data_IF_069117420363
#
_entry.id   IF_069117420363
#
_cell.length_a   1.000
_cell.length_b   1.000
_cell.length_c   1.000
_cell.angle_alpha   90.00
_cell.angle_beta   90.00
_cell.angle_gamma   90.00
#
_symmetry.space_group_name_H-M   'P 1'
#
loop_
_entity.id
_entity.type
_entity.pdbx_description
1 polymer ?
#
# COMPACT_ATOMS: atom_id res chain seq x y z
N UNK A 1 -24.46 82.83 -10.46
CA UNK A 1 -25.21 82.12 -9.33
C UNK A 1 -25.31 80.42 -9.35
N UNK A 2 -25.57 80.10 -8.14
CA UNK A 2 -25.35 78.39 -8.17
C UNK A 2 -26.66 77.74 -8.72
N UNK A 3 -26.65 76.36 -9.34
CA UNK A 3 -26.58 74.98 -9.03
C UNK A 3 -26.95 73.94 -10.17
N UNK A 4 -26.80 72.95 -9.36
CA UNK A 4 -27.44 71.29 -9.59
C UNK A 4 -26.33 71.23 -10.86
N UNK A 5 -26.00 69.82 -10.25
CA UNK A 5 -25.41 68.28 -10.63
C UNK A 5 -25.84 67.24 -11.77
N UNK A 6 -25.32 66.65 -12.37
CA UNK A 6 -25.75 65.55 -12.88
C UNK A 6 -24.14 64.57 -12.97
N UNK A 7 -24.70 63.14 -12.88
CA UNK A 7 -23.49 61.98 -12.55
C UNK A 7 -23.12 61.56 -13.75
N UNK A 8 -21.85 60.92 -13.98
CA UNK A 8 -21.81 59.26 -14.79
C UNK A 8 -21.37 59.37 -16.13
N UNK A 9 -20.05 59.23 -16.07
CA UNK A 9 -19.61 58.76 -17.76
C UNK A 9 -18.55 57.73 -17.29
N UNK A 10 -18.91 56.17 -17.72
CA UNK A 10 -17.99 55.16 -17.81
C UNK A 10 -16.93 55.25 -18.35
N UNK A 11 -15.96 54.71 -18.59
CA UNK A 11 -15.03 54.07 -19.32
C UNK A 11 -14.31 52.69 -18.80
N UNK A 12 -14.59 51.72 -19.52
CA UNK A 12 -14.10 50.67 -19.55
C UNK A 12 -12.21 50.36 -19.59
N UNK A 13 -11.83 49.58 -19.46
CA UNK A 13 -10.40 49.14 -20.00
C UNK A 13 -10.55 47.58 -19.24
N UNK A 14 -10.45 46.50 -19.77
CA UNK A 14 -10.10 45.00 -19.68
C UNK A 14 -8.79 44.54 -19.39
N UNK A 15 -9.29 43.54 -18.76
CA UNK A 15 -8.02 42.55 -18.68
C UNK A 15 -9.06 41.29 -18.26
N UNK A 16 -9.04 40.58 -19.35
CA UNK A 16 -9.65 39.20 -19.56
C UNK A 16 -8.97 37.84 -18.27
N UNK A 17 -9.53 37.01 -17.76
CA UNK A 17 -10.55 36.22 -17.89
C UNK A 17 -11.24 35.21 -16.48
N UNK A 18 -12.12 35.17 -16.86
CA UNK A 18 -13.11 33.89 -16.08
C UNK A 18 -12.42 32.83 -15.74
N UNK A 19 -12.73 32.13 -14.43
CA UNK A 19 -12.13 30.59 -14.73
C UNK A 19 -12.89 30.14 -13.22
N UNK A 20 -13.42 30.45 -12.94
CA UNK A 20 -14.21 29.98 -11.34
C UNK A 20 -14.76 28.55 -11.93
N UNK A 21 -14.07 27.09 -11.59
CA UNK A 21 -14.07 25.82 -11.37
C UNK A 21 -13.40 25.01 -10.68
N UNK A 22 -14.20 24.02 -9.20
CA UNK A 22 -13.85 22.73 -9.26
C UNK A 22 -12.55 22.67 -7.90
N UNK A 23 -13.23 22.86 -6.82
CA UNK A 23 -12.25 22.27 -5.88
C UNK A 23 -12.46 21.18 -5.62
N UNK A 24 -11.45 19.92 -6.13
CA UNK A 24 -10.96 18.79 -6.02
C UNK A 24 -9.86 18.49 -6.19
N UNK A 25 -9.03 18.06 -4.98
CA UNK A 25 -7.92 17.04 -5.08
C UNK A 25 -6.78 18.24 -5.44
N UNK A 26 -6.34 18.86 -4.23
CA UNK A 26 -4.59 19.54 -4.32
C UNK A 26 -4.17 18.06 -2.91
N UNK A 27 -3.71 17.32 -3.69
CA UNK A 27 -2.11 16.41 -2.98
C UNK A 27 -1.26 17.76 -2.72
N UNK A 28 -0.55 17.67 -2.01
CA UNK A 28 0.82 18.89 -1.58
C UNK A 28 1.54 18.02 -2.16
N UNK A 29 2.18 19.11 -3.29
CA UNK A 29 3.42 18.76 -4.27
C UNK A 29 4.24 17.60 -3.59
N UNK A 30 4.54 16.94 -3.50
CA UNK A 30 6.26 16.25 -3.08
C UNK A 30 7.34 17.70 -2.29
N UNK A 31 7.39 17.77 -1.36
CA UNK A 31 7.75 18.91 -0.85
C UNK A 31 9.07 18.86 -1.46
N UNK A 32 9.48 20.27 -1.94
CA UNK A 32 10.86 19.95 -2.81
C UNK A 32 12.20 20.19 -1.91
N UNK A 33 12.38 18.55 -1.81
CA UNK A 33 14.06 18.10 -1.07
C UNK A 33 14.59 19.76 -1.44
N UNK A 34 15.32 19.92 -0.42
CA UNK A 34 16.23 21.02 -1.50
C UNK A 34 17.66 19.89 -1.63
N UNK A 35 17.61 20.18 -3.12
CA UNK A 35 18.89 19.66 -4.10
C UNK A 35 19.76 20.49 -3.90
N UNK A 36 19.93 20.93 -2.77
CA UNK A 36 21.09 22.24 -2.44
C UNK A 36 22.14 21.70 -1.39
N UNK A 37 21.68 20.43 -0.97
CA UNK A 37 23.11 19.65 -0.32
C UNK A 37 23.90 18.99 -0.95
N UNK A 38 25.37 19.17 -0.96
CA UNK A 38 26.22 17.50 -1.14
C UNK A 38 25.89 16.47 -0.52
N UNK A 39 25.38 15.26 -1.15
CA UNK A 39 25.00 13.75 -0.24
C UNK A 39 26.48 13.57 -0.15
N UNK A 40 26.87 13.17 1.34
CA UNK A 40 28.46 12.71 1.35
C UNK A 40 28.23 11.52 0.25
N UNK A 41 29.92 11.01 -0.15
CA UNK A 41 29.87 9.80 -0.82
C UNK A 41 29.40 8.70 -0.46
N UNK A 42 28.65 7.70 -0.98
CA UNK A 42 27.85 6.96 -0.18
C UNK A 42 28.81 5.75 -0.17
N UNK A 43 28.89 5.56 1.61
CA UNK A 43 29.71 4.75 2.09
C UNK A 43 28.58 3.35 2.12
N UNK A 44 28.68 2.90 1.23
CA UNK A 44 27.65 1.70 1.00
C UNK A 44 26.35 1.70 1.69
N UNK A 45 25.39 0.99 1.08
CA UNK A 45 23.82 0.91 1.48
C UNK A 45 23.90 0.23 2.71
N UNK A 46 23.45 0.29 3.81
CA UNK A 46 22.78 -0.44 5.03
C UNK A 46 21.70 -1.68 4.48
N UNK A 47 22.52 -2.97 4.99
CA UNK A 47 21.85 -4.21 4.17
C UNK A 47 20.92 -4.45 5.02
N UNK A 48 19.92 -4.80 4.23
CA UNK A 48 18.66 -5.30 4.27
C UNK A 48 18.42 -6.69 5.07
N UNK A 49 18.45 -7.09 6.15
CA UNK A 49 18.05 -8.16 6.96
C UNK A 49 16.94 -9.34 5.58
N UNK A 50 16.05 -9.00 5.02
CA UNK A 50 14.95 -9.73 4.81
C UNK A 50 15.15 -9.06 3.21
N UNK A 51 14.53 -9.74 2.22
CA UNK A 51 13.64 -9.11 1.01
C UNK A 51 12.73 -9.87 0.84
N UNK A 52 11.72 -9.46 0.27
CA UNK A 52 10.30 -10.05 -0.21
C UNK A 52 9.30 -9.56 -1.72
N UNK A 53 9.02 -10.48 -2.29
CA UNK A 53 8.73 -10.69 -3.64
C UNK A 53 7.48 -9.78 -3.77
N UNK A 54 6.85 -9.57 -2.79
CA UNK A 54 5.38 -9.11 -3.55
C UNK A 54 5.53 -7.21 -2.86
N UNK A 55 4.28 -6.41 -2.94
CA UNK A 55 4.79 -5.48 -2.61
C UNK A 55 5.01 -5.27 -0.92
N UNK A 56 4.65 -3.95 -0.48
CA UNK A 56 4.82 -3.62 1.27
C UNK A 56 3.25 -3.87 1.79
N UNK A 57 2.26 -3.29 0.86
CA UNK A 57 1.14 -3.81 1.47
C UNK A 57 0.27 -5.55 1.64
N UNK A 58 1.20 -6.03 0.74
CA UNK A 58 0.97 -7.49 0.89
C UNK A 58 1.44 -8.52 2.29
N UNK A 59 2.13 -7.63 3.17
CA UNK A 59 2.56 -8.07 4.16
C UNK A 59 2.09 -7.62 5.84
N UNK A 60 1.90 -8.00 6.64
CA UNK A 60 1.67 -7.33 7.77
C UNK A 60 2.85 -7.39 8.63
N UNK A 61 3.36 -6.45 9.59
CA UNK A 61 4.68 -6.58 10.74
C UNK A 61 3.53 -6.38 11.70
N UNK A 62 4.15 -7.05 12.57
CA UNK A 62 3.79 -7.08 14.52
C UNK A 62 5.33 -7.48 15.14
N UNK A 63 5.28 -6.50 15.79
CA UNK A 63 6.39 -6.33 16.83
C UNK A 63 5.87 -7.42 18.26
N UNK A 64 7.47 -8.19 18.68
CA UNK A 64 6.54 -9.39 19.37
C UNK A 64 7.62 -8.45 20.83
N UNK A 65 7.05 -9.75 22.07
CA UNK A 65 7.66 -8.66 23.22
C UNK A 65 9.51 -8.43 23.69
N UNK A 66 10.11 -10.02 22.42
CA UNK A 66 11.37 -9.84 22.59
C UNK A 66 12.13 -8.44 21.88
N UNK A 67 11.20 -7.72 21.57
CA UNK A 67 11.99 -7.18 20.69
C UNK A 67 11.65 -7.28 18.90
N UNK A 68 11.70 -8.62 18.65
CA UNK A 68 11.98 -9.20 17.09
C UNK A 68 10.79 -8.63 16.39
N UNK A 69 10.56 -8.99 15.43
CA UNK A 69 9.16 -9.15 14.40
C UNK A 69 8.90 -9.79 14.00
N UNK A 70 7.29 -10.33 13.62
CA UNK A 70 7.03 -11.11 12.93
C UNK A 70 6.37 -10.62 11.31
N UNK A 71 6.88 -10.81 10.38
CA UNK A 71 5.99 -10.74 9.01
C UNK A 71 5.60 -11.73 8.48
N UNK A 72 4.35 -11.33 8.23
CA UNK A 72 3.27 -12.65 7.66
C UNK A 72 2.77 -11.83 6.22
N UNK A 73 2.81 -12.94 5.04
CA UNK A 73 2.55 -12.91 3.84
C UNK A 73 1.04 -13.22 4.24
N UNK A 74 0.01 -12.41 3.64
CA UNK A 74 -1.46 -12.06 3.73
C UNK A 74 -1.59 -13.04 2.48
N UNK A 75 -1.23 -13.44 1.41
CA UNK A 75 -1.59 -13.98 0.07
C UNK A 75 -1.54 -15.95 0.71
N UNK A 76 -0.10 -15.53 0.84
CA UNK A 76 0.23 -17.07 1.01
C UNK A 76 0.63 -17.66 2.48
N UNK A 77 0.31 -17.11 3.75
CA UNK A 77 0.32 -17.51 4.87
C UNK A 77 1.94 -17.28 5.56
N UNK A 78 2.38 -17.17 4.52
CA UNK A 78 4.22 -18.00 4.90
C UNK A 78 4.74 -16.53 6.38
N UNK A 79 5.14 -17.15 6.99
CA UNK A 79 5.64 -16.23 8.32
C UNK A 79 7.51 -16.12 8.24
N UNK A 80 7.76 -14.75 8.44
CA UNK A 80 9.22 -14.71 9.02
C UNK A 80 9.48 -13.73 9.96
N UNK A 81 10.52 -14.63 11.05
CA UNK A 81 10.98 -13.83 12.36
C UNK A 81 12.32 -12.28 11.35
N UNK A 82 12.50 -11.71 11.78
CA UNK A 82 13.27 -10.93 12.31
C UNK A 82 14.07 -10.08 13.09
N UNK A 83 15.36 -9.89 13.53
CA UNK A 83 15.67 -8.57 14.56
C UNK A 83 15.39 -7.80 14.47
N UNK A 84 15.22 -7.15 15.63
CA UNK A 84 15.30 -5.42 15.97
C UNK A 84 16.12 -4.65 14.90
N UNK A 85 16.02 -3.52 14.91
CA UNK A 85 16.69 -2.52 14.28
C UNK A 85 17.21 -2.88 12.76
N UNK A 86 16.10 -4.00 12.28
CA UNK A 86 16.17 -4.46 11.22
C UNK A 86 16.30 -3.34 9.73
N UNK A 87 16.42 -3.63 8.33
CA UNK A 87 16.11 -3.10 7.10
C UNK A 87 15.25 -3.98 6.61
N UNK A 88 13.78 -4.03 5.85
CA UNK A 88 13.07 -4.99 5.19
C UNK A 88 13.45 -4.40 3.91
N UNK A 89 13.35 -4.90 2.65
CA UNK A 89 12.99 -4.83 1.04
C UNK A 89 11.76 -5.44 0.43
N UNK A 90 10.91 -4.91 0.15
CA UNK A 90 9.64 -5.02 -0.66
C UNK A 90 9.50 -4.77 -2.46
N UNK A 91 8.93 -5.07 -2.81
CA UNK A 91 8.79 -5.21 -4.36
C UNK A 91 9.20 -3.68 -4.68
N UNK A 92 7.96 -2.87 -3.66
CA UNK A 92 7.80 -1.23 -3.92
C UNK A 92 8.41 -0.21 -2.86
N UNK A 93 8.84 -0.70 -2.00
CA UNK A 93 9.18 0.09 -0.91
C UNK A 93 10.44 -0.82 0.37
N UNK A 94 10.46 -0.18 1.21
CA UNK A 94 11.32 -0.44 2.24
C UNK A 94 11.37 0.25 3.39
N UNK A 95 10.81 -1.02 4.67
CA UNK A 95 10.82 -0.83 6.21
C UNK A 95 12.11 -0.76 7.11
N UNK A 96 11.99 0.60 7.56
CA UNK A 96 13.05 0.20 8.63
C UNK A 96 12.46 -0.03 10.50
N UNK A 97 13.32 -0.65 10.83
CA UNK A 97 12.69 -1.40 12.12
C UNK A 97 13.24 -0.89 13.44
N UNK A 98 14.29 0.24 13.01
CA UNK A 98 15.23 1.08 14.21
C UNK A 98 14.78 2.21 14.85
N UNK A 99 13.01 1.64 15.11
CA UNK A 99 12.79 2.76 16.25
C UNK A 99 13.22 3.91 16.88
N UNK A 100 14.33 3.70 17.41
CA UNK A 100 15.17 4.62 18.36
C UNK A 100 16.25 4.87 17.50
N UNK A 101 16.69 4.50 16.40
CA UNK A 101 17.54 4.38 15.25
C UNK A 101 17.42 5.45 14.55
N UNK A 102 18.32 5.70 13.54
CA UNK A 102 18.14 6.89 12.26
C UNK A 102 16.03 6.92 11.93
N UNK A 103 15.60 5.61 11.38
CA UNK A 103 14.74 6.14 10.96
C UNK A 103 13.31 6.66 11.90
N UNK A 104 13.17 6.06 12.96
CA UNK A 104 12.94 6.75 14.12
C UNK A 104 12.77 8.15 14.46
N UNK A 105 14.03 8.52 14.45
CA UNK A 105 14.59 9.86 14.75
C UNK A 105 14.18 10.83 13.72
N UNK A 106 14.55 10.58 11.73
CA UNK A 106 14.04 11.01 11.16
C UNK A 106 12.02 11.02 10.86
N UNK A 107 11.63 10.45 11.40
CA UNK A 107 10.10 10.51 11.69
C UNK A 107 9.92 11.46 12.74
N UNK A 108 10.12 11.16 13.67
CA UNK A 108 10.06 12.39 15.22
C UNK A 108 10.46 13.78 14.92
N UNK A 109 11.22 13.83 13.70
CA UNK A 109 11.76 15.18 13.54
C UNK A 109 10.90 15.96 12.39
N UNK A 110 10.42 15.00 11.77
CA UNK A 110 9.01 15.24 10.73
C UNK A 110 8.19 15.49 11.44
N UNK A 111 7.59 15.12 12.42
CA UNK A 111 6.22 15.48 13.15
C UNK A 111 6.64 16.63 14.01
N UNK A 112 8.15 16.40 14.98
CA UNK A 112 8.22 18.11 15.44
C UNK A 112 8.59 19.26 15.20
N UNK A 113 9.07 19.50 13.66
CA UNK A 113 9.12 20.16 12.82
C UNK A 113 7.84 20.90 11.92
N UNK A 114 6.78 19.50 11.21
CA UNK A 114 6.02 19.98 10.41
C UNK A 114 4.54 19.78 11.08
N UNK A 115 4.42 18.89 11.87
CA UNK A 115 3.37 18.27 12.54
C UNK A 115 2.62 17.04 12.01
N UNK A 116 3.50 16.88 11.11
CA UNK A 116 3.04 15.37 10.23
C UNK A 116 4.14 14.27 9.80
N UNK A 117 3.41 13.30 9.60
CA UNK A 117 4.24 12.53 8.71
C UNK A 117 5.39 12.62 8.10
N UNK A 118 6.00 11.87 7.82
CA UNK A 118 7.18 12.15 6.19
C UNK A 118 6.58 11.41 5.52
N UNK A 119 6.57 12.14 4.26
CA UNK A 119 6.60 11.20 3.00
C UNK A 119 7.85 10.03 3.12
N UNK A 120 7.38 9.01 2.02
CA UNK A 120 8.34 7.91 2.43
C UNK A 120 9.60 8.51 1.28
N UNK A 121 9.40 9.32 -0.22
CA UNK A 121 10.69 9.28 -0.54
C UNK A 121 11.98 10.56 0.39
N UNK A 122 11.08 11.09 0.96
CA UNK A 122 11.95 12.57 1.95
C UNK A 122 12.37 11.58 3.14
N UNK A 123 11.64 10.71 3.83
CA UNK A 123 12.11 10.14 4.48
C UNK A 123 13.00 9.11 4.30
N UNK A 124 13.06 8.38 3.08
CA UNK A 124 14.36 7.71 2.86
C UNK A 124 15.92 8.14 2.21
N UNK A 125 15.61 9.64 1.93
CA UNK A 125 16.50 10.44 1.34
C UNK A 125 17.38 10.84 2.78
N UNK A 126 16.48 11.39 4.06
CA UNK A 126 16.94 11.45 4.98
C UNK A 126 17.62 10.27 5.61
N UNK A 127 17.39 9.50 5.58
CA UNK A 127 17.28 8.25 5.85
C UNK A 127 19.07 7.84 5.69
N UNK A 128 19.35 7.62 4.20
CA UNK A 128 20.44 7.70 3.65
C UNK A 128 21.70 8.85 4.23
N UNK A 129 21.44 10.19 4.50
CA UNK A 129 21.95 10.95 4.77
C UNK A 129 22.66 10.82 5.92
N UNK A 130 21.89 10.31 7.12
CA UNK A 130 22.23 10.46 8.22
C UNK A 130 22.79 8.61 8.36
N UNK A 131 22.18 7.59 7.61
CA UNK A 131 23.59 6.07 7.61
C UNK A 131 24.76 6.81 6.99
N UNK A 132 24.45 6.95 6.49
CA UNK A 132 26.30 7.73 5.70
C UNK A 132 27.13 8.63 6.69
N UNK A 133 26.68 9.00 7.77
CA UNK A 133 27.10 9.97 8.58
C UNK A 133 27.10 10.88 8.77
N UNK A 134 26.28 12.00 8.42
CA UNK A 134 25.27 13.18 8.59
C UNK A 134 25.03 13.08 10.10
N UNK A 135 24.85 14.32 10.58
CA UNK A 135 24.10 14.55 11.95
C UNK A 135 22.96 14.81 11.46
N UNK A 136 22.30 14.71 12.60
CA UNK A 136 20.70 14.81 12.83
C UNK A 136 20.69 16.53 12.94
N UNK A 137 21.51 16.65 13.68
CA UNK A 137 21.44 18.47 13.76
C UNK A 137 21.52 19.16 12.49
N UNK A 138 22.33 18.96 11.25
CA UNK A 138 22.33 19.42 10.46
C UNK A 138 21.00 18.95 9.63
N UNK A 139 20.74 17.98 9.49
CA UNK A 139 18.80 18.24 9.08
C UNK A 139 18.33 18.63 9.80
N UNK A 140 17.89 18.83 11.15
CA UNK A 140 16.96 19.40 11.74
C UNK A 140 17.72 20.84 11.68
N UNK A 141 18.54 21.57 11.15
CA UNK A 141 19.01 22.52 10.94
C UNK A 141 18.34 22.84 9.67
N UNK A 142 18.81 22.30 8.59
CA UNK A 142 17.73 21.89 7.50
C UNK A 142 16.82 22.27 7.24
N UNK A 143 15.90 21.10 8.09
CA UNK A 143 14.66 21.56 8.31
C UNK A 143 13.79 22.88 8.73
N UNK A 144 14.42 23.49 9.76
CA UNK A 144 14.17 25.31 10.11
C UNK A 144 14.33 25.70 9.10
N UNK A 145 15.27 25.60 8.19
CA UNK A 145 15.73 26.60 7.10
C UNK A 145 14.68 26.16 5.83
N UNK A 146 14.24 25.71 5.84
CA UNK A 146 13.28 25.04 4.57
C UNK A 146 12.12 26.17 4.47
N UNK A 147 12.04 26.01 3.03
CA UNK A 147 10.94 26.43 2.70
C UNK A 147 9.59 26.52 3.35
N UNK A 148 9.50 25.24 3.01
CA UNK A 148 8.32 24.77 4.24
C UNK A 148 7.74 25.40 5.11
N UNK A 149 9.00 25.23 6.68
CA UNK A 149 8.88 25.82 7.56
C UNK A 149 8.28 27.17 7.56
N UNK A 150 8.90 28.23 6.85
CA UNK A 150 9.06 29.29 6.71
C UNK A 150 7.46 29.58 6.00
N UNK A 151 6.82 28.36 4.84
CA UNK A 151 5.60 29.20 4.74
C UNK A 151 4.52 28.35 5.33
N UNK A 152 5.01 27.89 6.62
CA UNK A 152 4.00 27.23 7.48
C UNK A 152 3.46 27.73 8.65
N UNK A 153 5.02 28.31 9.06
CA UNK A 153 4.95 29.18 10.23
C UNK A 153 5.50 30.64 10.33
N UNK A 154 6.08 31.29 9.30
CA UNK A 154 6.72 32.47 8.44
C UNK A 154 8.03 32.71 9.81
N UNK A 155 7.73 34.10 10.06
CA UNK A 155 9.01 34.28 11.04
C UNK A 155 8.67 34.39 12.39
N UNK A 156 9.16 33.06 13.15
CA UNK A 156 8.80 33.53 14.49
C UNK A 156 10.07 33.90 15.05
N UNK A 157 9.78 34.70 16.16
CA UNK A 157 10.82 34.37 17.36
C UNK A 157 10.83 33.86 18.31
N UNK A 158 11.88 33.63 19.36
CA UNK A 158 12.08 32.68 20.17
C UNK A 158 10.69 31.64 20.89
N UNK A 159 10.31 32.75 21.78
CA UNK A 159 8.83 32.35 22.11
C UNK A 159 7.99 31.55 21.24
N UNK A 160 7.35 32.14 20.06
CA UNK A 160 6.65 31.53 19.36
C UNK A 160 7.46 30.51 18.61
N UNK A 161 8.48 30.28 18.33
CA UNK A 161 9.12 29.02 18.12
C UNK A 161 8.80 27.88 19.18
N UNK A 162 9.35 28.27 20.32
CA UNK A 162 8.83 27.30 21.56
C UNK A 162 7.42 26.84 21.60
N UNK A 163 6.81 27.82 21.56
CA UNK A 163 5.53 27.04 21.69
C UNK A 163 4.74 26.64 20.23
N UNK A 164 5.39 27.21 18.85
CA UNK A 164 4.89 25.89 18.01
C UNK A 164 5.68 24.48 18.02
N UNK A 165 6.76 24.70 18.58
CA UNK A 165 7.10 22.96 18.97
C UNK A 165 6.20 22.34 20.03
N UNK A 166 5.85 23.00 21.07
CA UNK A 166 4.99 22.49 22.46
C UNK A 166 3.49 22.10 21.61
N UNK A 167 2.90 22.92 20.01
CA UNK A 167 1.80 22.27 19.52
C UNK A 167 2.19 20.97 19.07
N UNK A 168 3.32 21.05 17.75
CA UNK A 168 3.90 20.10 16.99
C UNK A 168 4.17 18.62 17.88
N UNK A 169 4.85 18.82 18.82
CA UNK A 169 5.07 17.68 19.84
C UNK A 169 4.05 17.25 20.85
N UNK A 170 3.63 17.85 21.67
CA UNK A 170 2.92 17.59 22.60
C UNK A 170 1.37 18.06 22.36
N UNK A 171 1.01 18.27 21.74
CA UNK A 171 -0.13 18.91 21.73
C UNK A 171 -0.87 19.64 22.31
N UNK A 172 -0.62 20.39 22.98
CA UNK A 172 -0.66 21.26 23.15
C UNK A 172 0.15 22.76 23.89
N UNK A 173 -0.50 23.56 24.57
CA UNK A 173 -0.09 25.18 24.45
C UNK A 173 1.14 25.19 26.34
N UNK A 174 2.55 25.35 25.73
CA UNK A 174 3.09 25.70 27.02
C UNK A 174 2.59 26.47 27.98
N UNK A 175 2.88 26.04 29.23
CA UNK A 175 2.31 27.41 30.33
C UNK A 175 3.66 28.26 30.34
N UNK A 176 3.51 29.13 31.36
CA UNK A 176 4.64 30.26 31.24
C UNK A 176 5.40 30.09 31.50
N UNK A 177 5.90 29.21 32.37
CA UNK A 177 7.27 28.64 33.39
C UNK A 177 8.31 27.90 32.11
N UNK A 178 6.93 26.93 31.28
CA UNK A 178 7.86 25.91 30.49
C UNK A 178 8.33 26.99 28.78
N UNK A 179 7.33 27.72 29.38
CA UNK A 179 7.69 28.45 27.55
C UNK A 179 9.30 29.39 27.91
N UNK A 180 9.04 29.80 29.10
CA UNK A 180 10.52 30.76 29.37
C UNK A 180 11.77 29.90 29.75
N UNK A 181 11.45 28.67 30.12
CA UNK A 181 12.74 27.84 30.32
C UNK A 181 13.59 27.77 28.89
N UNK A 182 12.89 27.21 28.03
CA UNK A 182 13.24 27.23 26.61
C UNK A 182 13.50 28.27 26.56
N UNK A 183 12.70 29.39 26.48
CA UNK A 183 13.38 30.38 25.44
C UNK A 183 14.32 30.98 26.10
N UNK A 184 14.36 30.73 27.24
CA UNK A 184 16.25 31.06 28.71
C UNK A 184 17.35 30.17 27.73
N UNK A 185 17.33 29.34 27.30
CA UNK A 185 18.29 28.70 26.12
C UNK A 185 18.86 28.82 25.04
N UNK A 186 17.42 29.70 24.29
CA UNK A 186 17.77 30.11 22.99
C UNK A 186 18.31 31.65 23.13
N UNK A 187 18.31 32.61 24.32
CA UNK A 187 18.25 33.36 24.87
C UNK A 187 20.14 33.67 25.16
N UNK A 188 19.89 32.84 25.96
CA UNK A 188 21.38 32.27 26.92
C UNK A 188 21.19 33.04 27.89
N UNK A 189 19.90 32.62 28.55
CA UNK A 189 19.37 33.71 29.56
C UNK A 189 19.54 32.63 30.82
N UNK A 190 19.41 31.20 30.34
CA UNK A 190 18.72 30.20 31.33
C UNK A 190 19.84 29.73 32.39
N UNK A 191 19.68 29.58 33.89
CA UNK A 191 20.32 29.68 35.24
C UNK A 191 21.70 28.84 35.09
N UNK A 192 21.87 27.76 34.14
CA UNK A 192 23.24 26.88 33.54
C UNK A 192 24.46 27.54 32.63
N UNK A 193 23.74 28.70 32.47
CA UNK A 193 24.73 29.33 31.42
C UNK A 193 24.85 28.81 29.69
N UNK A 194 23.92 27.71 29.65
CA UNK A 194 23.98 26.80 28.37
C UNK A 194 23.06 27.79 27.28
N UNK A 195 23.41 28.15 26.02
CA UNK A 195 22.81 28.60 25.20
C UNK A 195 22.69 27.52 23.86
N UNK A 196 21.47 27.12 23.48
CA UNK A 196 20.94 26.28 22.90
C UNK A 196 20.72 26.43 21.40
N UNK A 197 20.95 26.57 20.22
CA UNK A 197 20.75 26.47 18.33
C UNK A 197 18.73 26.02 18.90
N UNK A 198 18.37 26.87 17.70
CA UNK A 198 17.02 26.47 17.42
C UNK A 198 17.11 24.83 16.98
N UNK A 199 18.14 24.50 16.27
CA UNK A 199 18.03 23.39 15.83
C UNK A 199 18.17 21.96 16.90
N UNK A 200 19.02 23.10 18.34
CA UNK A 200 19.36 21.66 18.92
C UNK A 200 17.82 21.43 20.03
N UNK A 201 17.45 23.03 20.16
CA UNK A 201 16.03 22.56 20.93
C UNK A 201 14.86 21.99 20.49
N UNK A 202 14.75 21.59 18.72
CA UNK A 202 14.22 21.24 17.97
C UNK A 202 14.45 19.53 18.23
N UNK A 203 15.49 19.32 18.52
CA UNK A 203 16.16 17.81 18.69
C UNK A 203 15.70 17.26 20.00
N UNK A 204 15.63 17.97 21.14
CA UNK A 204 15.21 18.22 22.31
C UNK A 204 13.70 17.67 22.15
N UNK A 205 12.90 18.25 22.24
CA UNK A 205 11.35 18.37 21.69
C UNK A 205 11.57 17.01 21.18
N UNK A 206 11.70 17.09 20.09
CA UNK A 206 11.74 15.23 18.71
C UNK A 206 12.24 14.38 19.43
N UNK A 207 13.34 13.77 19.96
CA UNK A 207 13.47 13.43 21.09
C UNK A 207 13.17 12.56 22.37
N UNK A 208 12.02 13.61 22.94
CA UNK A 208 11.92 13.62 24.38
C UNK A 208 11.12 12.29 24.51
N UNK A 209 10.76 11.68 25.80
CA UNK A 209 10.21 10.56 26.19
C UNK A 209 8.29 10.95 25.67
N UNK A 210 8.18 12.00 26.13
CA UNK A 210 6.67 12.06 25.70
C UNK A 210 6.42 12.03 24.26
N UNK A 211 7.40 12.82 23.57
CA UNK A 211 7.01 12.97 21.65
C UNK A 211 7.46 11.81 21.50
N UNK A 212 8.24 10.53 21.94
CA UNK A 212 8.22 8.86 21.30
C UNK A 212 6.93 8.21 21.76
N UNK A 213 6.44 8.52 22.88
CA UNK A 213 5.39 7.85 23.26
C UNK A 213 4.27 8.02 22.20
N UNK A 214 3.83 9.73 22.37
CA UNK A 214 2.84 10.04 21.13
C UNK A 214 3.25 9.72 19.76
N UNK A 215 3.95 9.17 19.03
CA UNK A 215 4.38 8.91 17.58
C UNK A 215 4.49 7.05 17.69
N UNK A 216 5.39 6.23 18.56
CA UNK A 216 4.96 4.93 18.81
C UNK A 216 4.06 4.27 18.11
N UNK A 217 2.80 4.73 18.22
CA UNK A 217 1.47 4.10 17.39
C UNK A 217 1.90 3.95 16.38
N UNK A 218 1.92 4.88 15.64
CA UNK A 218 1.93 5.09 14.78
C UNK A 218 3.62 4.24 13.71
N UNK A 219 4.03 4.13 13.99
CA UNK A 219 5.46 3.27 13.59
C UNK A 219 6.12 2.35 14.55
N UNK A 220 5.28 1.40 15.34
CA UNK A 220 5.48 0.19 15.80
C UNK A 220 5.49 -0.87 15.18
N UNK A 221 5.15 -0.83 13.60
CA UNK A 221 4.99 -2.21 12.84
C UNK A 221 6.00 -1.79 11.85
N UNK A 222 6.83 -0.66 12.05
CA UNK A 222 8.10 -0.06 11.20
C UNK A 222 7.46 0.92 10.14
N UNK A 223 8.52 1.54 9.73
CA UNK A 223 8.38 2.98 9.26
C UNK A 223 9.09 2.71 7.65
N UNK A 224 7.75 2.68 6.98
CA UNK A 224 7.81 2.69 4.84
C UNK A 224 8.98 3.78 4.90
N UNK A 225 9.93 3.73 3.88
CA UNK A 225 10.16 4.81 3.60
C UNK A 225 10.75 4.08 1.87
N UNK A 226 10.89 5.10 0.95
CA UNK A 226 11.70 4.43 -0.75
C UNK A 226 13.34 4.55 0.05
N UNK A 227 13.82 3.66 -0.14
CA UNK A 227 15.54 3.82 -0.67
C UNK A 227 15.78 4.89 -1.70
N UNK A 228 17.12 5.29 -1.16
CA UNK A 228 17.11 6.52 -1.76
C UNK A 228 17.79 6.46 -3.24
N UNK A 229 17.73 6.83 -3.97
CA UNK A 229 17.94 6.71 -5.55
C UNK A 229 16.67 5.44 -5.75
N UNK A 230 15.80 4.87 -5.19
CA UNK A 230 14.88 4.17 -6.22
C UNK A 230 13.20 5.02 -6.61
N UNK A 231 12.41 4.51 -7.24
CA UNK A 231 11.30 5.39 -7.60
C UNK A 231 10.19 4.19 -7.19
N UNK A 232 9.05 4.20 -6.80
CA UNK A 232 7.80 3.32 -6.96
C UNK A 232 7.72 2.79 -8.49
N UNK A 233 7.10 1.68 -8.36
CA UNK A 233 6.72 0.96 -9.87
C UNK A 233 6.00 2.04 -11.14
N UNK A 234 6.52 2.31 -12.23
CA UNK A 234 6.67 3.34 -12.98
C UNK A 234 5.56 2.66 -13.61
N UNK A 235 4.51 1.94 -13.61
CA UNK A 235 3.15 1.93 -15.22
C UNK A 235 2.60 2.55 -15.10
N UNK A 236 1.98 2.73 -16.79
CA UNK A 236 0.34 3.57 -16.52
C UNK A 236 -0.26 3.14 -15.71
N UNK A 237 -1.33 4.44 -15.47
CA UNK A 237 -2.76 4.07 -14.55
C UNK A 237 -3.53 2.95 -15.47
N UNK A 238 -3.65 2.94 -16.64
CA UNK A 238 -4.39 1.90 -17.23
C UNK A 238 -3.86 0.24 -17.27
N UNK A 239 -2.83 0.03 -17.15
CA UNK A 239 -2.30 -1.46 -16.57
C UNK A 239 -2.89 -1.90 -15.29
N UNK A 240 -3.39 -0.66 -14.74
CA UNK A 240 -4.37 -1.56 -13.15
C UNK A 240 -5.99 -1.95 -13.25
N UNK A 241 -6.22 -1.52 -14.69
CA UNK A 241 -7.51 -1.09 -15.09
C UNK A 241 -7.85 -2.57 -14.98
N UNK A 242 -8.52 -3.01 -13.78
CA UNK A 242 -9.71 -4.12 -13.88
C UNK A 242 -10.75 -4.37 -12.90
N UNK A 243 -11.16 -5.12 -12.60
CA UNK A 243 -11.90 -5.86 -11.46
C UNK A 243 -10.94 -6.85 -10.65
N UNK A 244 -11.26 -6.15 -9.64
CA UNK A 244 -10.44 -7.54 -8.48
C UNK A 244 -11.35 -7.54 -7.17
N UNK A 245 -12.05 -9.03 -6.85
CA UNK A 245 -12.67 -9.68 -6.01
C UNK A 245 -11.98 -10.65 -4.99
N UNK A 246 -12.36 -10.47 -3.76
CA UNK A 246 -11.99 -10.55 -2.65
C UNK A 246 -12.84 -10.68 -1.65
N UNK A 247 -12.11 -10.89 0.01
CA UNK A 247 -12.33 -10.68 1.17
C UNK A 247 -11.58 -9.99 2.35
N UNK A 248 -12.54 -9.60 2.95
CA UNK A 248 -11.77 -8.93 4.01
C UNK A 248 -11.74 -9.32 5.42
N UNK A 249 -10.88 -9.73 6.40
CA UNK A 249 -10.60 -10.34 7.67
C UNK A 249 -10.03 -9.28 8.70
N UNK A 250 -10.64 -9.42 10.16
CA UNK A 250 -10.22 -9.38 10.97
C UNK A 250 -11.01 -8.79 11.98
N UNK A 251 -10.89 -7.53 12.89
CA UNK A 251 -12.04 -7.36 13.45
C UNK A 251 -13.33 -7.70 13.34
N UNK A 252 -13.39 -7.56 11.34
CA UNK A 252 -15.07 -7.91 11.15
C UNK A 252 -14.01 -8.50 9.58
N UNK A 253 -15.44 -9.47 8.63
CA UNK A 253 -15.14 -10.04 7.84
C UNK A 253 -16.30 -9.51 6.80
N UNK A 254 -15.76 -9.91 5.28
CA UNK A 254 -16.85 -9.57 4.30
C UNK A 254 -16.02 -10.44 3.15
N UNK A 255 -16.67 -9.46 1.82
CA UNK A 255 -16.57 -9.49 0.52
C UNK A 255 -15.80 -7.79 -0.17
N UNK A 256 -15.30 -8.28 -0.68
CA UNK A 256 -14.64 -6.67 -1.30
C UNK A 256 -14.10 -6.65 -2.70
N UNK A 257 -15.18 -6.26 -3.36
CA UNK A 257 -14.97 -5.61 -4.86
C UNK A 257 -13.82 -4.40 -5.01
N UNK A 258 -12.80 -4.28 -6.10
CA UNK A 258 -12.32 -3.12 -6.00
C UNK A 258 -12.48 -3.21 -7.95
N UNK A 259 -12.57 -2.13 -8.07
CA UNK A 259 -13.07 -1.98 -9.93
C UNK A 259 -11.93 -0.52 -10.04
N UNK A 260 -10.96 -0.53 -10.69
CA UNK A 260 -9.85 0.11 -11.54
C UNK A 260 -10.23 0.18 -12.94
N UNK A 261 -10.78 1.42 -13.08
CA UNK A 261 -10.80 2.04 -14.98
C UNK A 261 -9.65 2.32 -15.38
N UNK A 262 -9.61 2.72 -16.73
CA UNK A 262 -8.31 2.87 -17.70
C UNK A 262 -7.81 4.23 -17.01
N UNK A 263 -8.99 5.28 -16.65
CA UNK A 263 -7.99 6.90 -15.73
C UNK A 263 -7.51 6.55 -14.47
N UNK A 264 -7.15 5.65 -13.70
CA UNK A 264 -7.07 5.31 -12.84
C UNK A 264 -8.12 5.72 -11.66
N UNK A 265 -9.44 5.79 -12.08
CA UNK A 265 -10.56 5.77 -10.83
C UNK A 265 -10.89 4.69 -10.12
N UNK A 266 -10.48 4.48 -9.05
CA UNK A 266 -11.16 3.28 -8.58
C UNK A 266 -11.93 3.18 -7.22
N UNK A 267 -13.28 2.05 -8.02
CA UNK A 267 -13.93 2.19 -7.11
C UNK A 267 -14.46 0.79 -6.15
N UNK A 268 -14.51 1.03 -4.47
CA UNK A 268 -14.64 0.03 -4.06
C UNK A 268 -15.72 -0.08 -3.23
N UNK A 269 -16.24 -1.42 -3.32
CA UNK A 269 -17.61 -2.13 -2.54
C UNK A 269 -17.57 -3.16 -1.76
N UNK A 270 -18.38 -3.88 -1.46
CA UNK A 270 -18.53 -5.23 -0.39
C UNK A 270 -19.60 -4.83 0.55
N UNK A 271 -19.68 -6.21 1.37
CA UNK A 271 -20.28 -6.72 2.15
C UNK A 271 -19.92 -6.92 3.55
N UNK A 272 -19.72 -6.56 4.64
CA UNK A 272 -19.53 -6.90 5.90
C UNK A 272 -20.44 -8.03 6.46
N UNK A 273 -19.87 -9.03 7.13
CA UNK A 273 -20.98 -10.01 7.93
C UNK A 273 -20.99 -9.81 9.06
N UNK A 274 -19.86 -9.73 10.16
CA UNK A 274 -20.60 -9.11 11.16
C UNK A 274 -21.42 -7.95 11.29
N UNK A 275 -21.01 -6.91 10.71
CA UNK A 275 -22.03 -5.67 10.23
C UNK A 275 -22.90 -5.69 9.77
N UNK A 276 -23.70 -7.07 9.13
CA UNK A 276 -24.34 -7.30 8.08
C UNK A 276 -24.64 -5.37 6.83
N UNK A 277 -23.64 -4.96 6.86
CA UNK A 277 -23.54 -3.37 6.30
C UNK A 277 -23.10 -3.51 4.51
N UNK A 278 -23.51 -3.10 4.16
CA UNK A 278 -22.64 -2.70 2.66
C UNK A 278 -22.39 -1.61 2.54
N UNK A 279 -21.07 -1.53 2.20
CA UNK A 279 -20.41 -0.75 2.23
C UNK A 279 -19.96 -0.45 0.98
N UNK A 280 -19.15 1.41 0.17
CA UNK A 280 -19.09 1.53 -0.88
C UNK A 280 -18.06 2.89 -0.87
N UNK A 281 -17.29 3.49 -1.37
CA UNK A 281 -16.59 4.12 -1.39
C UNK A 281 -15.59 4.42 -2.91
N UNK A 282 -15.05 5.54 -3.19
CA UNK A 282 -14.31 5.80 -4.25
C UNK A 282 -12.98 6.85 -4.22
N UNK A 283 -11.96 6.64 -4.62
CA UNK A 283 -10.52 7.29 -4.88
C UNK A 283 -9.99 7.27 -6.04
N UNK A 284 -8.62 7.83 -6.07
CA UNK A 284 -7.99 7.16 -8.02
C UNK A 284 -6.64 6.99 -6.91
N UNK A 285 -6.53 5.62 -7.96
CA UNK A 285 -4.64 5.15 -8.04
C UNK A 285 -3.95 6.54 -7.92
N UNK A 286 -3.33 5.99 -6.90
CA UNK A 286 -1.51 6.56 -6.79
C UNK A 286 -0.38 5.93 -7.27
N UNK A 287 0.74 6.60 -7.43
CA UNK A 287 2.05 5.83 -7.69
C UNK A 287 2.30 4.48 -7.56
N UNK A 288 2.66 3.59 -8.21
CA UNK A 288 2.95 2.29 -7.47
C UNK A 288 1.39 1.78 -7.39
N UNK A 289 0.70 1.91 -8.03
CA UNK A 289 -0.77 1.05 -7.63
C UNK A 289 -1.15 1.41 -6.36
N UNK A 290 -0.97 2.23 -5.49
CA UNK A 290 -1.23 2.37 -4.14
C UNK A 290 -2.37 3.08 -4.25
N UNK A 291 -3.28 2.75 -2.97
CA UNK A 291 -4.77 3.72 -2.73
C UNK A 291 -5.32 3.69 -1.41
N UNK A 292 -5.92 4.57 -1.01
CA UNK A 292 -6.58 4.98 0.04
C UNK A 292 -7.80 5.12 -0.23
N UNK A 293 -9.28 4.51 0.55
CA UNK A 293 -10.22 4.76 0.24
C UNK A 293 -11.36 4.60 1.51
N UNK A 294 -12.18 5.56 1.57
CA UNK A 294 -13.27 5.44 2.70
C UNK A 294 -14.30 4.92 2.51
N UNK A 295 -14.60 3.41 2.78
CA UNK A 295 -15.70 2.97 2.92
C UNK A 295 -16.65 3.39 3.78
N UNK A 296 -17.95 3.69 3.10
CA UNK A 296 -19.26 4.17 4.04
C UNK A 296 -20.54 3.15 3.78
N UNK A 297 -20.85 2.97 4.82
CA UNK A 297 -22.20 2.27 4.95
C UNK A 297 -22.96 2.71 5.88
N UNK A 298 -24.54 2.33 6.29
CA UNK A 298 -25.60 2.77 7.05
C UNK A 298 -24.87 2.56 8.54
N UNK A 299 -24.31 4.20 9.02
CA UNK A 299 -23.54 4.34 10.48
C UNK A 299 -22.17 3.81 10.33
N UNK A 300 -22.05 3.03 9.42
CA UNK A 300 -20.32 3.11 9.35
C UNK A 300 -19.16 3.66 8.35
N UNK A 301 -18.05 3.70 8.72
CA UNK A 301 -17.14 4.10 7.64
C UNK A 301 -16.05 3.18 8.58
N UNK A 302 -15.19 3.01 7.49
CA UNK A 302 -13.76 2.34 7.27
C UNK A 302 -13.02 2.51 6.19
N UNK A 303 -11.50 2.91 6.53
CA UNK A 303 -10.75 3.25 5.70
C UNK A 303 -9.87 1.75 5.41
N UNK A 304 -9.59 1.75 3.91
CA UNK A 304 -9.41 0.60 3.19
C UNK A 304 -8.23 1.26 2.41
N UNK A 305 -6.59 0.64 3.23
CA UNK A 305 -5.64 1.28 2.30
C UNK A 305 -4.49 0.12 2.14
N UNK A 306 -3.89 0.76 0.89
CA UNK A 306 -3.38 -1.23 0.27
C UNK A 306 -2.39 -0.70 -1.06
N UNK A 307 -2.04 -1.55 -2.06
CA UNK A 307 -1.64 -1.51 -3.10
C UNK A 307 -1.74 -2.64 -4.20
N UNK A 308 -2.10 -2.45 -5.67
CA UNK A 308 -2.02 -3.68 -6.72
C UNK A 308 -0.59 -3.63 -7.02
N UNK A 309 -0.31 -4.73 -7.14
CA UNK A 309 0.88 -5.74 -7.24
C UNK A 309 0.35 -5.95 -9.14
N UNK A 310 0.91 -5.63 -9.88
CA UNK A 310 0.83 -6.19 -11.44
C UNK A 310 1.80 -7.03 -11.58
N UNK A 311 2.48 -7.87 -10.81
CA UNK A 311 3.23 -9.13 -11.18
C UNK A 311 2.14 -10.33 -10.90
N UNK A 312 1.72 -10.14 -9.79
CA UNK A 312 0.78 -11.12 -9.35
C UNK A 312 -0.65 -10.91 -9.50
N UNK A 313 -1.47 -9.88 -9.62
CA UNK A 313 -2.85 -9.37 -9.80
C UNK A 313 -3.50 -9.35 -8.98
N UNK A 314 -2.89 -9.05 -7.86
CA UNK A 314 -3.51 -9.20 -6.47
C UNK A 314 -3.64 -7.65 -5.83
N UNK A 315 -4.49 -7.39 -5.32
CA UNK A 315 -4.77 -6.24 -4.32
C UNK A 315 -4.34 -7.19 -2.97
N UNK A 316 -4.14 -6.08 -2.17
CA UNK A 316 -4.02 -6.20 -0.49
C UNK A 316 -3.17 -4.56 -0.34
N UNK A 317 -3.64 -5.06 0.99
CA UNK A 317 -3.30 -4.26 2.24
C UNK A 317 -4.15 -4.39 3.23
N UNK A 318 -4.31 -3.63 4.03
CA UNK A 318 -5.17 -3.41 5.59
C UNK A 318 -6.38 -2.82 5.85
N UNK A 319 -7.31 -2.25 6.37
CA UNK A 319 -8.62 -2.17 6.54
C UNK A 319 -8.62 -1.20 8.29
N UNK A 320 -9.04 0.01 8.21
CA UNK A 320 -9.11 -0.21 10.13
C UNK A 320 -10.72 0.94 10.14
N UNK A 321 -11.55 0.51 11.31
CA UNK A 321 -12.68 1.35 11.94
C UNK A 321 -12.20 2.53 13.22
N UNK A 322 -12.11 3.28 13.09
CA UNK A 322 -11.32 3.96 14.36
C UNK A 322 -12.44 4.12 15.24
N UNK A 323 -13.67 4.29 14.73
CA UNK A 323 -14.66 4.82 15.80
C UNK A 323 -14.76 3.20 16.74
N UNK A 324 -15.03 2.11 15.78
CA UNK A 324 -15.25 0.27 16.23
C UNK A 324 -13.54 -0.17 17.01
N UNK A 325 -12.23 0.67 16.69
CA UNK A 325 -11.54 -0.08 17.13
C UNK A 325 -11.06 -1.12 16.65
N UNK A 326 -11.26 -1.60 15.49
CA UNK A 326 -11.33 -2.97 14.25
C UNK A 326 -10.33 -2.83 13.19
N UNK A 327 -9.47 -3.52 13.43
CA UNK A 327 -9.00 -3.66 11.88
C UNK A 327 -8.46 -4.78 10.93
N UNK A 328 -8.10 -5.06 10.21
CA UNK A 328 -7.84 -6.09 9.52
C UNK A 328 -7.06 -5.70 7.98
N UNK A 329 -7.01 -6.97 7.21
CA UNK A 329 -6.55 -7.08 6.15
C UNK A 329 -7.35 -7.49 5.15
N UNK A 330 -7.35 -7.53 3.84
CA UNK A 330 -7.73 -7.67 2.98
C UNK A 330 -6.93 -8.13 1.76
N UNK A 331 -7.39 -9.12 0.83
CA UNK A 331 -7.19 -9.52 -0.42
C UNK A 331 -7.82 -9.96 -1.51
N UNK A 332 -7.59 -9.15 -2.36
CA UNK A 332 -8.04 -9.44 -3.68
C UNK A 332 -7.75 -9.66 -5.08
N UNK A 333 -7.89 -10.51 -6.18
CA UNK A 333 -7.58 -10.56 -6.79
C UNK A 333 -8.18 -10.55 -8.16
N UNK A 334 -7.55 -10.17 -9.58
CA UNK A 334 -8.06 -9.82 -10.89
C UNK A 334 -8.72 -11.49 -10.87
N UNK A 335 -10.03 -11.62 -11.07
CA UNK A 335 -10.36 -13.01 -11.60
C UNK A 335 -9.39 -13.18 -12.88
N UNK A 336 -9.22 -14.69 -12.57
CA UNK A 336 -8.00 -15.23 -13.37
C UNK A 336 -9.41 -15.30 -14.48
N UNK A 337 -9.26 -15.01 -15.85
CA UNK A 337 -9.62 -15.62 -17.12
C UNK A 337 -8.80 -16.95 -17.39
N UNK A 338 -9.50 -17.50 -16.35
CA UNK A 338 -9.68 -19.46 -17.22
C UNK A 338 -9.87 -19.24 -17.89
N UNK A 339 -9.22 -19.72 -19.17
CA UNK A 339 -9.81 -19.53 -20.54
C UNK A 339 -11.31 -20.61 -20.47
N UNK A 340 -12.20 -20.64 -20.71
CA UNK A 340 -12.72 -21.70 -21.01
C UNK A 340 -12.37 -22.85 -21.80
N UNK A 341 -11.86 -23.50 -20.87
CA UNK A 341 -10.70 -24.51 -21.32
C UNK A 341 -11.60 -25.76 -21.92
N UNK A 342 -12.83 -25.38 -20.97
CA UNK A 342 -14.09 -26.78 -21.28
C UNK A 342 -14.63 -27.43 -22.47
N UNK A 343 -14.50 -25.82 -23.68
CA UNK A 343 -14.59 -26.22 -24.97
C UNK A 343 -13.45 -27.22 -25.40
N UNK A 344 -12.65 -26.69 -25.30
CA UNK A 344 -10.97 -27.62 -26.05
C UNK A 344 -10.91 -28.86 -25.26
N UNK A 345 -11.09 -29.01 -23.94
CA UNK A 345 -11.54 -30.29 -23.35
C UNK A 345 -12.31 -31.50 -24.00
N UNK A 346 -13.70 -30.76 -24.25
CA UNK A 346 -14.88 -31.33 -24.60
C UNK A 346 -14.55 -31.91 -26.19
N UNK A 347 -13.66 -31.23 -26.70
CA UNK A 347 -13.07 -31.26 -28.04
C UNK A 347 -12.02 -32.74 -27.90
N UNK A 348 -11.22 -32.95 -26.85
CA UNK A 348 -10.13 -33.59 -26.74
C UNK A 348 -11.04 -34.47 -26.45
N UNK A 349 -11.88 -35.19 -25.46
CA UNK A 349 -12.59 -35.94 -24.76
C UNK A 349 -13.71 -36.78 -25.76
N UNK A 350 -14.02 -35.77 -26.66
CA UNK A 350 -14.89 -36.47 -27.79
C UNK A 350 -14.04 -37.09 -28.83
N UNK A 351 -13.02 -36.63 -29.08
CA UNK A 351 -11.83 -37.36 -29.99
C UNK A 351 -11.29 -38.39 -29.39
N UNK A 352 -10.60 -38.39 -27.83
CA UNK A 352 -9.94 -38.81 -27.67
C UNK A 352 -10.12 -40.40 -26.96
N UNK A 353 -11.75 -39.98 -26.12
CA UNK A 353 -12.16 -40.80 -24.79
C UNK A 353 -13.53 -41.69 -25.84
N UNK A 354 -13.90 -40.79 -26.36
CA UNK A 354 -15.75 -41.28 -26.87
C UNK A 354 -15.89 -42.45 -27.41
N UNK A 355 -14.85 -42.90 -28.57
CA UNK A 355 -14.96 -43.79 -29.13
C UNK A 355 -15.05 -44.88 -28.47
N UNK A 356 -14.41 -45.21 -27.37
CA UNK A 356 -14.47 -46.23 -26.11
C UNK A 356 -15.23 -46.22 -25.03
N UNK A 357 -15.58 -45.03 -24.46
CA UNK A 357 -16.23 -44.64 -23.49
C UNK A 357 -17.61 -43.36 -23.83
N UNK A 358 -18.17 -44.27 -24.63
CA UNK A 358 -19.56 -44.23 -24.92
C UNK A 358 -21.15 -44.83 -24.52
N UNK A 359 -22.39 -44.85 -24.47
CA UNK A 359 -23.24 -45.13 -24.74
C UNK A 359 -23.56 -46.12 -25.69
N UNK A 360 -22.73 -46.01 -26.74
CA UNK A 360 -22.54 -46.54 -27.87
C UNK A 360 -21.21 -46.32 -28.60
N UNK A 361 -20.01 -47.16 -28.37
CA UNK A 361 -18.90 -47.12 -28.14
C UNK A 361 -18.81 -47.15 -30.00
N UNK A 362 -17.31 -47.20 -30.38
CA UNK A 362 -16.99 -46.75 -32.44
C UNK A 362 -16.23 -47.57 -32.34
N UNK A 363 -15.34 -47.54 -31.56
CA UNK A 363 -13.88 -48.12 -31.30
C UNK A 363 -14.26 -49.69 -31.73
N UNK A 364 -13.29 -50.38 -32.80
CA UNK A 364 -13.60 -51.72 -33.09
C UNK A 364 -13.26 -52.57 -31.52
N UNK A 365 -14.02 -53.50 -30.98
CA UNK A 365 -13.32 -54.04 -29.98
C UNK A 365 -13.88 -53.91 -28.40
N UNK A 366 -14.66 -52.60 -28.85
CA UNK A 366 -15.71 -52.49 -27.30
C UNK A 366 -17.02 -52.20 -27.82
N UNK A 367 -17.64 -53.06 -27.10
CA UNK A 367 -19.33 -53.29 -27.57
C UNK A 367 -20.22 -52.97 -26.41
N UNK A 368 -18.86 -52.07 -25.20
CA UNK A 368 -19.74 -51.38 -23.94
C UNK A 368 -18.47 -50.52 -23.35
N UNK A 369 -18.99 -49.40 -22.98
CA UNK A 369 -17.61 -48.71 -22.16
C UNK A 369 -16.95 -49.15 -21.17
N UNK A 370 -15.77 -49.37 -20.83
CA UNK A 370 -15.37 -49.68 -19.47
C UNK A 370 -15.94 -49.18 -18.64
N UNK A 371 -15.58 -49.93 -17.54
CA UNK A 371 -16.26 -49.69 -16.30
C UNK A 371 -17.47 -48.94 -16.12
N UNK A 372 -18.14 -49.11 -17.29
CA UNK A 372 -19.29 -48.58 -17.31
C UNK A 372 -19.08 -46.82 -17.73
N UNK A 373 -18.21 -46.28 -17.66
CA UNK A 373 -17.54 -45.01 -17.51
C UNK A 373 -18.21 -44.17 -18.90
N UNK A 374 -18.48 -43.16 -19.07
CA UNK A 374 -19.35 -42.80 -20.06
C UNK A 374 -18.68 -41.17 -20.07
N UNK A 375 -18.54 -40.61 -21.80
CA UNK A 375 -18.25 -39.12 -21.37
C UNK A 375 -19.07 -38.67 -22.55
N UNK A 376 -20.38 -38.85 -23.28
CA UNK A 376 -21.38 -38.39 -24.06
C UNK A 376 -21.43 -37.31 -23.77
N UNK A 377 -21.92 -36.63 -22.35
CA UNK A 377 -22.67 -35.54 -22.24
C UNK A 377 -21.65 -34.58 -21.70
N UNK A 378 -21.11 -33.31 -21.57
CA UNK A 378 -20.74 -32.32 -20.43
C UNK A 378 -20.73 -32.60 -18.83
N UNK A 379 -21.76 -33.00 -18.34
CA UNK A 379 -21.68 -33.40 -16.65
C UNK A 379 -21.37 -34.50 -16.60
N UNK A 380 -21.15 -35.35 -17.65
CA UNK A 380 -20.46 -36.88 -17.36
C UNK A 380 -18.89 -36.40 -17.53
N UNK A 381 -18.64 -35.50 -18.63
CA UNK A 381 -16.88 -35.18 -18.62
C UNK A 381 -16.41 -35.00 -17.31
N UNK A 382 -17.54 -33.61 -16.79
CA UNK A 382 -17.10 -32.59 -15.39
C UNK A 382 -17.00 -33.49 -14.37
N UNK A 383 -18.05 -34.04 -14.42
CA UNK A 383 -18.04 -35.50 -12.88
C UNK A 383 -16.88 -36.38 -13.00
N UNK A 384 -16.39 -36.25 -14.38
CA UNK A 384 -15.30 -37.60 -14.02
C UNK A 384 -13.81 -36.77 -14.29
N UNK A 385 -13.59 -36.07 -13.91
CA UNK A 385 -12.32 -34.82 -13.95
C UNK A 385 -11.34 -35.76 -13.40
N UNK A 386 -11.38 -35.91 -12.40
CA UNK A 386 -10.29 -36.50 -11.82
C UNK A 386 -9.40 -37.80 -12.37
N UNK A 387 -10.61 -38.55 -12.69
CA UNK A 387 -10.47 -39.76 -13.86
C UNK A 387 -9.73 -39.61 -14.93
N UNK A 388 -10.30 -38.48 -15.80
CA UNK A 388 -9.60 -37.92 -16.75
C UNK A 388 -7.92 -37.43 -16.87
N UNK A 389 -8.07 -36.73 -15.27
CA UNK A 389 -6.38 -36.32 -15.34
C UNK A 389 -5.49 -37.85 -15.04
N UNK A 390 -6.27 -38.94 -14.04
CA UNK A 390 -5.23 -39.56 -13.72
C UNK A 390 -5.45 -40.51 -14.36
N UNK A 391 -5.85 -40.88 -15.24
CA UNK A 391 -5.74 -42.08 -16.33
C UNK A 391 -4.90 -40.97 -18.10
N UNK A 392 -5.23 -40.33 -18.58
CA UNK A 392 -5.17 -39.59 -19.51
C UNK A 392 -3.75 -38.24 -19.16
N UNK A 393 -3.38 -37.87 -17.89
CA UNK A 393 -2.49 -36.94 -17.81
C UNK A 393 -1.29 -37.87 -16.71
N UNK A 394 -2.08 -38.13 -15.94
CA UNK A 394 -1.13 -38.29 -14.48
C UNK A 394 -0.56 -40.07 -14.97
N UNK A 395 -0.98 -41.07 -15.48
CA UNK A 395 -0.40 -42.10 -15.70
C UNK A 395 -0.34 -42.35 -17.17
N UNK A 396 -0.86 -41.41 -18.39
CA UNK A 396 -0.87 -41.74 -19.54
C UNK A 396 -1.21 -43.41 -19.85
N UNK A 397 -1.94 -43.93 -19.10
CA UNK A 397 -2.70 -45.18 -19.68
C UNK A 397 -3.42 -45.12 -20.64
N UNK A 398 -4.19 -44.32 -20.40
CA UNK A 398 -5.57 -43.26 -21.53
C UNK A 398 -5.02 -42.38 -22.97
N UNK A 399 -5.50 -42.40 -24.05
CA UNK A 399 -5.87 -43.96 -24.57
C UNK A 399 -5.15 -45.31 -24.73
N UNK A 400 -5.50 -46.24 -24.22
CA UNK A 400 -4.40 -47.54 -24.51
C UNK A 400 -4.09 -47.70 -25.79
N UNK A 401 -2.69 -47.58 -25.62
CA UNK A 401 -1.24 -48.10 -26.35
C UNK A 401 -1.41 -46.60 -27.45
N UNK A 402 -2.18 -45.59 -26.83
CA UNK A 402 -2.72 -44.16 -27.79
C UNK A 402 -3.44 -44.33 -28.70
N UNK A 403 -4.05 -45.00 -28.69
CA UNK A 403 -4.82 -45.87 -30.50
C UNK A 403 -5.94 -44.97 -30.87
N UNK A 404 -5.75 -43.62 -29.92
CA UNK A 404 -6.44 -42.31 -30.70
C UNK A 404 -5.65 -41.10 -30.75
N UNK A 405 -4.31 -41.17 -31.23
CA UNK A 405 -3.72 -40.36 -30.76
C UNK A 405 -3.28 -39.29 -30.25
N UNK A 406 -3.96 -38.74 -28.96
CA UNK A 406 -3.96 -38.10 -27.96
C UNK A 406 -2.51 -37.61 -28.08
N UNK A 407 -2.02 -36.37 -28.35
CA UNK A 407 -0.94 -35.48 -27.94
C UNK A 407 -0.45 -35.29 -26.85
N UNK A 408 1.03 -35.06 -26.15
CA UNK A 408 1.11 -34.13 -25.11
C UNK A 408 0.55 -32.67 -24.67
N UNK A 409 0.12 -32.38 -26.18
CA UNK A 409 -0.30 -30.85 -26.10
C UNK A 409 -1.64 -30.85 -25.41
N UNK A 410 -2.77 -31.84 -26.03
CA UNK A 410 -3.91 -32.36 -25.59
C UNK A 410 -3.79 -32.53 -24.08
N UNK A 411 -3.43 -33.35 -23.80
CA UNK A 411 -2.48 -33.95 -21.90
C UNK A 411 -2.48 -32.24 -21.57
N UNK A 412 -1.80 -31.81 -21.89
CA UNK A 412 -1.49 -30.31 -21.25
C UNK A 412 -2.70 -29.67 -20.87
N UNK A 413 -3.67 -29.58 -21.72
CA UNK A 413 -4.83 -28.95 -21.66
C UNK A 413 -5.94 -29.75 -20.62
N UNK A 414 -5.81 -30.68 -20.52
CA UNK A 414 -6.58 -31.68 -19.42
C UNK A 414 -5.66 -31.39 -18.17
N UNK A 415 -4.83 -31.48 -18.06
CA UNK A 415 -3.67 -30.81 -16.77
C UNK A 415 -4.46 -29.44 -16.24
N UNK A 416 -4.35 -28.04 -16.95
CA UNK A 416 -4.60 -27.08 -16.96
C UNK A 416 -6.14 -26.84 -16.31
N UNK A 417 -6.93 -27.79 -17.26
CA UNK A 417 -8.41 -27.61 -16.76
C UNK A 417 -8.51 -28.51 -15.21
N UNK A 418 -8.07 -29.73 -15.00
CA UNK A 418 -8.21 -29.86 -13.94
C UNK A 418 -7.65 -28.82 -12.53
N UNK A 419 -6.55 -28.78 -12.94
CA UNK A 419 -5.87 -27.30 -11.79
C UNK A 419 -6.24 -26.25 -11.80
N UNK A 420 -7.07 -25.75 -12.61
CA UNK A 420 -8.21 -24.79 -12.51
C UNK A 420 -9.27 -24.71 -11.60
N UNK A 421 -9.36 -26.10 -10.51
CA UNK A 421 -10.15 -26.09 -9.71
C UNK A 421 -12.02 -26.64 -10.16
N UNK A 422 -12.06 -26.85 -11.48
CA UNK A 422 -13.36 -27.27 -12.01
C UNK A 422 -14.81 -26.85 -11.54
N UNK A 423 -15.42 -25.81 -11.98
CA UNK A 423 -16.93 -25.73 -11.83
C UNK A 423 -17.90 -27.33 -12.11
#
# INVERSE_FOLDING_TARGET
MATYRISSILLLLALAGCGAGDQAGQTPAPGTAAQGGTVPARQGAVAFAATFAGNYSQYTIAGNPDGTYTITDIVGGALRHVAPNSRLRFADSAVGLDLDGNAGKIFRLYQATFNRKPDIAGLGYHLETLDNGALLHDVATSFIASKEFSDLYGALNNRAYVTQLYRNVLQREPDEPGVLYHVGYLEGTHPDGIKLSRAQTLLNFSDSPENKDLVLPSIRNGIEYLPWGSSLPAHPVSAYAAQYDGSLRGGDSGNLSIVVNASGALQASGRLTGAAVDVAGSTTLADGGRFEVTLTGTNLSMVVKGSIDLATGVATGGWTNSALGQSGVFNAAKPVVQPSLFPQVQTIVTQRCVPCHSVRPTQPGFNTAPLGITFDTEAQIRSRSASIFGAAVQSQSMPLGNVTGMTQAERDVLAAWFAAGTP
#
